data_IF_583387388590
#
_entry.id   IF_583387388590
#
_cell.length_a   1.000
_cell.length_b   1.000
_cell.length_c   1.000
_cell.angle_alpha   90.00
_cell.angle_beta   90.00
_cell.angle_gamma   90.00
#
_symmetry.space_group_name_H-M   'P 1'
#
loop_
_entity.id
_entity.type
_entity.pdbx_description
1 polymer ?
#
# COMPACT_ATOMS: atom_id res chain seq x y z
N UNK A 1 11.77 8.46 -8.48
CA UNK A 1 12.70 7.97 -9.29
C UNK A 1 13.30 9.25 -10.34
N UNK A 2 12.65 10.36 -10.67
CA UNK A 2 12.91 11.69 -11.51
C UNK A 2 13.91 12.59 -10.28
N UNK A 3 13.17 12.92 -8.77
CA UNK A 3 13.66 14.07 -8.44
C UNK A 3 15.08 13.68 -7.89
N UNK A 4 15.54 12.10 -7.37
CA UNK A 4 16.69 11.51 -6.86
C UNK A 4 17.84 11.79 -8.08
N UNK A 5 17.34 10.66 -9.56
CA UNK A 5 18.15 10.82 -10.53
C UNK A 5 19.04 12.24 -10.72
N UNK A 6 18.09 13.29 -10.97
CA UNK A 6 18.83 14.96 -11.13
C UNK A 6 19.37 15.27 -9.48
N UNK A 7 18.69 14.57 -9.12
CA UNK A 7 20.00 15.11 -7.24
C UNK A 7 21.32 14.48 -7.71
N UNK A 8 21.59 13.10 -7.91
CA UNK A 8 22.58 12.61 -8.28
C UNK A 8 23.65 13.50 -9.12
N UNK A 9 22.56 13.64 -10.25
CA UNK A 9 23.37 13.96 -11.32
C UNK A 9 23.88 15.34 -11.03
N UNK A 10 23.26 16.50 -10.40
CA UNK A 10 23.60 17.11 -9.61
C UNK A 10 24.82 17.39 -9.10
N UNK A 11 24.71 16.54 -8.28
CA UNK A 11 25.85 16.42 -7.18
C UNK A 11 27.12 16.26 -7.85
N UNK A 12 26.99 15.40 -9.09
CA UNK A 12 28.28 14.80 -9.53
C UNK A 12 28.95 15.88 -10.24
N UNK A 13 27.68 16.80 -11.05
CA UNK A 13 28.25 17.95 -11.72
C UNK A 13 28.78 19.07 -10.76
N UNK A 14 28.48 18.99 -9.39
CA UNK A 14 28.86 20.30 -8.64
C UNK A 14 27.65 21.25 -8.74
N UNK A 15 26.52 21.28 -9.27
CA UNK A 15 25.47 21.93 -9.54
C UNK A 15 24.71 22.40 -8.29
N UNK A 16 24.02 23.72 -8.56
CA UNK A 16 23.16 23.53 -7.18
C UNK A 16 21.83 22.67 -6.98
N UNK A 17 21.81 22.29 -6.07
CA UNK A 17 20.93 21.05 -5.56
C UNK A 17 19.32 21.69 -5.49
N UNK A 18 19.15 22.91 -5.40
CA UNK A 18 18.17 23.74 -5.42
C UNK A 18 17.32 24.96 -6.37
N UNK A 19 18.40 25.64 -6.95
CA UNK A 19 18.16 25.87 -8.36
C UNK A 19 17.43 25.29 -9.68
N UNK A 20 16.25 26.20 -10.09
CA UNK A 20 15.53 26.28 -11.01
C UNK A 20 14.77 24.03 -10.85
N UNK A 21 14.11 23.94 -9.46
CA UNK A 21 13.99 22.80 -9.68
C UNK A 21 12.32 22.55 -9.42
N UNK A 22 11.43 24.22 -9.12
CA UNK A 22 10.14 24.39 -9.02
C UNK A 22 9.08 23.83 -10.01
N UNK A 23 9.67 23.13 -11.11
CA UNK A 23 9.08 21.87 -11.92
C UNK A 23 9.26 20.64 -11.71
N UNK A 24 10.06 20.58 -10.94
CA UNK A 24 10.64 18.69 -10.42
C UNK A 24 9.57 18.51 -9.23
N UNK A 25 8.92 17.49 -9.66
CA UNK A 25 8.25 16.73 -8.95
C UNK A 25 6.88 16.14 -9.46
N UNK A 26 6.17 15.64 -8.10
CA UNK A 26 4.75 14.90 -8.67
C UNK A 26 4.06 16.18 -8.98
N UNK A 27 3.89 15.66 -10.47
CA UNK A 27 2.70 16.84 -11.64
C UNK A 27 1.43 16.33 -10.90
N UNK A 28 0.37 17.05 -10.15
CA UNK A 28 -0.62 16.68 -10.19
C UNK A 28 -1.58 15.98 -11.60
N UNK A 29 -1.39 14.86 -11.62
CA UNK A 29 -2.16 14.49 -12.67
C UNK A 29 -3.74 14.03 -11.60
N UNK A 30 -4.29 15.09 -11.89
CA UNK A 30 -6.12 15.17 -12.12
C UNK A 30 -6.43 13.62 -12.75
N UNK A 31 -6.34 12.78 -11.85
CA UNK A 31 -7.19 11.36 -12.01
C UNK A 31 -8.93 12.57 -12.09
N UNK A 32 -9.34 12.58 -13.07
CA UNK A 32 -10.79 12.87 -13.51
C UNK A 32 -11.60 12.16 -12.62
N UNK A 33 -12.00 12.78 -11.24
CA UNK A 33 -13.19 11.68 -10.61
C UNK A 33 -14.45 11.85 -11.12
N UNK A 34 -15.41 11.42 -11.26
CA UNK A 34 -16.57 11.37 -11.58
C UNK A 34 -17.45 11.20 -10.33
N UNK A 35 -17.54 12.39 -9.48
CA UNK A 35 -18.39 12.18 -8.29
C UNK A 35 -19.81 12.97 -8.10
N UNK A 36 -20.45 12.96 -9.56
CA UNK A 36 -22.05 13.58 -9.44
C UNK A 36 -22.73 12.50 -8.74
N UNK A 37 -23.61 13.14 -7.52
CA UNK A 37 -24.89 12.23 -6.64
C UNK A 37 -23.11 11.44 -5.95
N UNK A 38 -22.88 11.41 -5.35
CA UNK A 38 -21.96 10.98 -4.37
C UNK A 38 -22.20 12.39 -3.49
N UNK A 39 -22.59 11.92 -2.47
CA UNK A 39 -22.52 13.09 -0.65
C UNK A 39 -21.07 12.65 0.10
N UNK A 40 -20.22 13.36 -0.37
CA UNK A 40 -19.31 12.93 0.69
C UNK A 40 -19.10 14.00 2.21
N UNK A 41 -18.99 12.94 3.15
CA UNK A 41 -18.77 13.18 4.57
C UNK A 41 -17.53 13.63 5.04
N UNK A 42 -17.13 14.79 6.19
CA UNK A 42 -15.85 14.92 6.47
C UNK A 42 -15.70 13.38 7.10
N UNK A 43 -14.08 13.75 7.36
CA UNK A 43 -13.38 12.14 8.02
C UNK A 43 -13.76 12.60 9.52
N UNK A 44 -13.93 11.51 10.35
CA UNK A 44 -14.36 11.39 11.51
C UNK A 44 -12.83 10.84 12.34
N UNK A 45 -12.53 11.92 12.95
CA UNK A 45 -11.12 11.99 13.54
C UNK A 45 -11.22 11.37 14.81
N UNK A 46 -10.53 10.49 15.40
CA UNK A 46 -10.55 9.94 17.03
C UNK A 46 -10.23 10.92 17.72
N UNK A 47 -10.65 11.19 19.09
CA UNK A 47 -10.51 11.91 20.12
C UNK A 47 -9.32 11.52 20.69
N UNK A 48 -9.04 10.52 20.75
CA UNK A 48 -8.08 9.79 21.24
C UNK A 48 -7.06 9.35 20.11
N UNK A 49 -6.11 9.91 19.71
CA UNK A 49 -5.06 9.37 18.80
C UNK A 49 -4.59 7.68 18.19
N UNK A 50 -5.11 7.44 18.93
CA UNK A 50 -4.82 5.55 18.84
C UNK A 50 -5.74 4.54 18.42
N UNK A 51 -7.26 5.29 19.02
CA UNK A 51 -8.23 4.41 18.54
C UNK A 51 -9.18 4.78 18.51
N UNK A 52 -10.59 4.71 17.73
CA UNK A 52 -11.83 5.34 17.91
C UNK A 52 -12.62 4.65 18.72
N UNK A 53 -13.55 5.44 19.78
CA UNK A 53 -14.52 5.02 20.21
C UNK A 53 -15.53 4.19 19.78
N UNK A 54 -16.87 3.22 20.38
CA UNK A 54 -17.59 2.59 19.63
C UNK A 54 -18.13 3.71 18.58
N UNK A 55 -18.74 4.87 19.15
CA UNK A 55 -19.86 5.69 18.56
C UNK A 55 -18.89 6.30 16.95
N UNK A 56 -17.56 6.22 17.70
CA UNK A 56 -16.69 7.57 16.43
C UNK A 56 -16.60 6.24 15.70
N UNK A 57 -16.40 5.31 15.83
CA UNK A 57 -15.85 3.91 14.77
C UNK A 57 -17.43 3.72 14.05
N UNK A 58 -18.91 3.71 14.46
CA UNK A 58 -20.28 3.69 14.01
C UNK A 58 -20.13 5.09 12.85
N UNK A 59 -19.80 6.14 13.41
CA UNK A 59 -19.74 7.25 12.79
C UNK A 59 -19.02 7.40 11.41
N UNK A 60 -17.89 6.93 11.59
CA UNK A 60 -16.89 6.90 10.79
C UNK A 60 -17.33 5.90 9.55
N UNK A 61 -17.75 4.55 9.95
CA UNK A 61 -18.64 3.44 9.22
C UNK A 61 -19.52 3.91 8.63
N UNK A 62 -20.57 4.95 8.72
CA UNK A 62 -21.47 5.60 8.22
C UNK A 62 -21.23 6.67 6.97
N UNK A 63 -20.03 7.03 7.19
CA UNK A 63 -19.62 7.83 5.98
C UNK A 63 -19.46 6.81 4.45
N UNK A 64 -19.50 5.57 4.44
CA UNK A 64 -19.30 4.66 3.63
C UNK A 64 -19.95 5.20 2.59
N UNK A 65 -19.56 5.35 0.94
CA UNK A 65 -20.29 5.72 0.03
C UNK A 65 -20.51 4.48 -0.75
N UNK A 66 -20.39 3.23 -0.31
CA UNK A 66 -20.92 2.30 -0.68
C UNK A 66 -19.73 1.52 -1.85
N UNK A 67 -19.01 2.62 -2.43
CA UNK A 67 -18.20 2.38 -3.58
C UNK A 67 -19.38 2.70 -4.86
N UNK A 68 -20.37 3.53 -4.38
CA UNK A 68 -21.01 3.96 -5.84
C UNK A 68 -20.11 4.39 -7.19
N UNK A 69 -19.35 5.55 -6.81
CA UNK A 69 -18.58 5.88 -7.74
C UNK A 69 -18.02 4.89 -8.56
N UNK A 70 -17.26 3.94 -8.35
CA UNK A 70 -16.08 2.62 -9.10
C UNK A 70 -15.18 3.80 -9.49
N UNK A 71 -14.45 4.66 -9.39
CA UNK A 71 -13.62 5.99 -9.85
C UNK A 71 -12.08 4.98 -9.62
N UNK A 72 -11.94 4.18 -8.72
CA UNK A 72 -10.86 3.60 -8.32
C UNK A 72 -10.78 2.36 -9.21
N UNK A 73 -11.48 1.44 -9.10
CA UNK A 73 -11.63 0.58 -10.34
C UNK A 73 -11.06 1.25 -11.97
N UNK A 74 -11.34 2.37 -12.33
CA UNK A 74 -10.04 2.99 -13.53
C UNK A 74 -8.71 2.60 -13.77
N UNK A 75 -8.56 3.52 -12.07
CA UNK A 75 -6.78 3.47 -11.97
C UNK A 75 -6.27 1.71 -11.36
N UNK A 76 -6.97 1.06 -10.91
CA UNK A 76 -6.22 0.16 -10.35
C UNK A 76 -6.57 -1.30 -11.34
N UNK A 77 -4.86 -1.78 -11.86
CA UNK A 77 -5.23 -2.68 -12.43
C UNK A 77 -5.77 -4.02 -11.78
N UNK A 78 -5.08 -4.49 -10.50
CA UNK A 78 -5.74 -5.31 -9.61
C UNK A 78 -7.17 -4.84 -9.54
N UNK A 79 -7.91 -4.14 -9.05
CA UNK A 79 -9.32 -4.04 -9.27
C UNK A 79 -9.77 -4.28 -10.66
N UNK A 80 -9.67 -4.00 -11.52
CA UNK A 80 -9.69 -4.58 -12.90
C UNK A 80 -9.78 -5.85 -13.02
N UNK A 81 -8.76 -6.77 -12.92
CA UNK A 81 -8.32 -7.45 -12.79
C UNK A 81 -9.88 -8.73 -12.41
N UNK A 82 -9.72 -8.47 -11.14
CA UNK A 82 -10.90 -9.03 -10.56
C UNK A 82 -11.72 -8.54 -10.68
N UNK A 83 -12.01 -7.44 -11.51
CA UNK A 83 -13.51 -7.12 -12.06
C UNK A 83 -14.75 -6.94 -10.45
N UNK A 84 -13.66 -5.98 -9.48
CA UNK A 84 -14.32 -5.94 -8.12
C UNK A 84 -13.92 -4.95 -7.62
N UNK A 85 -15.14 -4.05 -6.63
CA UNK A 85 -15.05 -3.06 -6.24
C UNK A 85 -13.97 -2.77 -4.71
N UNK A 86 -13.57 -2.05 -4.08
CA UNK A 86 -13.20 -1.88 -2.50
C UNK A 86 -13.60 -2.55 -1.58
N UNK A 87 -15.21 -2.52 -1.50
CA UNK A 87 -16.21 -3.36 -0.25
C UNK A 87 -16.46 -4.30 -0.48
N UNK A 88 -16.56 -4.94 -1.79
CA UNK A 88 -17.22 -6.15 -2.15
C UNK A 88 -15.17 -7.34 -1.74
N UNK A 89 -14.12 -6.48 -2.13
CA UNK A 89 -12.92 -7.12 -1.88
C UNK A 89 -12.79 -7.47 -0.31
N UNK A 90 -13.23 -6.40 0.65
CA UNK A 90 -13.25 -6.40 1.72
C UNK A 90 -13.88 -7.58 2.17
N UNK A 91 -14.89 -7.52 1.90
CA UNK A 91 -15.96 -8.66 2.12
C UNK A 91 -15.58 -10.01 1.80
N UNK A 92 -14.91 -9.92 1.13
CA UNK A 92 -14.50 -11.73 0.50
C UNK A 92 -13.28 -12.03 1.35
N UNK A 93 -12.14 -10.73 1.81
CA UNK A 93 -11.20 -11.12 2.72
C UNK A 93 -11.56 -11.50 3.93
N UNK A 94 -12.60 -10.65 4.29
CA UNK A 94 -13.23 -11.22 5.72
C UNK A 94 -13.74 -12.89 5.99
N UNK A 95 -14.54 -12.48 5.04
CA UNK A 95 -15.11 -13.92 4.64
C UNK A 95 -13.82 -14.86 4.54
N UNK A 96 -12.92 -14.81 3.46
CA UNK A 96 -12.15 -15.82 3.71
C UNK A 96 -11.38 -15.88 4.82
N UNK A 97 -11.21 -14.87 5.99
CA UNK A 97 -10.33 -15.23 7.19
C UNK A 97 -11.29 -15.92 8.49
N UNK A 98 -12.95 -15.56 8.08
CA UNK A 98 -13.70 -16.97 8.94
C UNK A 98 -13.93 -18.08 8.61
N UNK A 99 -13.41 -18.86 7.57
CA UNK A 99 -13.00 -20.02 7.25
C UNK A 99 -12.39 -21.11 8.12
N UNK A 100 -13.04 -21.61 9.08
CA UNK A 100 -12.89 -22.70 9.75
C UNK A 100 -12.40 -23.95 9.14
N UNK A 101 -13.12 -24.74 8.58
CA UNK A 101 -12.94 -25.59 7.53
C UNK A 101 -13.60 -25.48 6.27
N UNK A 102 -11.99 -25.78 5.44
CA UNK A 102 -12.37 -25.55 3.71
C UNK A 102 -11.60 -24.82 2.56
N UNK A 103 -11.20 -24.66 1.98
CA UNK A 103 -10.64 -23.47 0.86
C UNK A 103 -10.98 -22.64 0.96
N UNK A 104 -9.66 -21.72 0.93
CA UNK A 104 -9.20 -20.24 1.22
C UNK A 104 -9.04 -19.80 -0.16
N UNK A 105 -10.28 -19.82 -0.88
CA UNK A 105 -10.08 -19.12 -2.47
C UNK A 105 -9.81 -17.93 -2.66
N UNK A 106 -10.04 -17.12 -1.33
CA UNK A 106 -9.54 -15.47 -2.15
C UNK A 106 -8.33 -15.39 -1.58
N UNK A 107 -7.12 -16.22 -1.17
CA UNK A 107 -5.81 -16.05 -0.38
C UNK A 107 -5.37 -15.28 -1.66
N UNK A 108 -5.39 -15.65 -3.22
CA UNK A 108 -4.47 -15.09 -4.34
C UNK A 108 -4.67 -13.88 -4.58
N UNK A 109 -5.88 -13.40 -4.23
CA UNK A 109 -6.91 -12.39 -4.23
C UNK A 109 -6.60 -11.13 -3.32
N UNK A 110 -5.84 -11.32 -1.96
CA UNK A 110 -5.44 -10.81 -0.62
C UNK A 110 -3.92 -10.04 -0.98
N UNK A 111 -3.43 -11.20 -1.91
CA UNK A 111 -2.02 -11.47 -1.92
C UNK A 111 -1.33 -10.35 -3.07
N UNK A 112 -2.43 -10.76 -4.04
CA UNK A 112 -1.75 -10.27 -5.35
C UNK A 112 -1.78 -8.27 -4.98
N UNK A 113 -2.17 -7.52 -4.52
CA UNK A 113 -2.39 -6.16 -4.16
C UNK A 113 -0.81 -5.73 -3.98
N UNK A 114 -0.69 -4.67 -4.38
CA UNK A 114 0.63 -4.37 -4.36
C UNK A 114 0.79 -3.16 -3.36
N UNK A 115 -0.28 -2.81 -2.42
CA UNK A 115 -0.47 -2.21 -1.05
C UNK A 115 0.20 -0.63 -1.95
N UNK A 116 -0.03 -0.45 -2.97
CA UNK A 116 0.09 0.88 -3.33
C UNK A 116 -0.19 2.13 -3.06
N UNK A 117 -1.34 2.25 -2.16
CA UNK A 117 -2.38 3.17 -1.71
C UNK A 117 -3.15 4.45 -2.99
N UNK A 118 -3.11 3.83 -4.09
CA UNK A 118 -3.33 4.48 -4.91
C UNK A 118 -5.24 4.87 -5.12
N UNK A 119 -5.41 3.73 -4.54
CA UNK A 119 -7.07 3.58 -4.77
C UNK A 119 -7.45 4.29 -3.05
N UNK A 120 -6.54 4.96 -2.11
CA UNK A 120 -6.62 5.82 -1.16
C UNK A 120 -7.11 7.24 -1.98
N UNK A 121 -5.89 7.39 -3.04
CA UNK A 121 -5.80 8.62 -3.57
C UNK A 121 -6.94 9.13 -4.18
N UNK A 122 -7.40 7.81 -4.81
CA UNK A 122 -8.80 8.20 -5.91
C UNK A 122 -10.12 8.24 -4.62
N UNK A 123 -10.28 7.36 -4.01
CA UNK A 123 -11.07 7.45 -3.25
C UNK A 123 -11.74 8.58 -2.24
N UNK A 124 -13.27 9.47 -2.59
CA UNK A 124 -13.41 10.62 -1.99
C UNK A 124 -13.41 10.19 -0.53
N UNK A 125 -13.77 9.02 -0.08
CA UNK A 125 -13.70 8.74 1.55
C UNK A 125 -12.44 8.41 1.93
N UNK A 126 -11.13 8.23 1.59
CA UNK A 126 -10.03 7.77 1.36
C UNK A 126 -9.77 6.37 2.10
N UNK A 127 -10.79 5.65 1.34
CA UNK A 127 -10.52 4.31 1.42
C UNK A 127 -9.63 3.88 1.14
N UNK A 128 -8.17 3.08 1.70
CA UNK A 128 -7.05 2.14 1.35
C UNK A 128 -7.27 1.19 1.51
N UNK A 129 -7.44 0.22 0.44
CA UNK A 129 -7.82 -1.23 0.52
C UNK A 129 -6.64 -1.73 0.81
N UNK A 130 -5.27 -1.48 0.38
CA UNK A 130 -3.82 -1.87 0.87
C UNK A 130 -3.81 -2.13 2.25
N UNK A 131 -4.31 -1.37 2.94
CA UNK A 131 -4.20 -1.40 4.47
C UNK A 131 -5.50 -2.29 4.84
N UNK A 132 -6.38 -2.53 4.29
CA UNK A 132 -7.11 -3.53 4.50
C UNK A 132 -6.98 -5.14 4.33
N UNK A 133 -6.25 -4.95 3.28
CA UNK A 133 -5.72 -6.33 2.61
C UNK A 133 -4.33 -6.71 3.24
N UNK A 134 -3.21 -5.55 3.85
CA UNK A 134 -2.40 -5.70 4.62
C UNK A 134 -2.78 -6.35 5.68
N UNK A 135 -3.87 -6.03 6.63
CA UNK A 135 -4.61 -6.22 7.62
C UNK A 135 -5.05 -8.11 7.72
N UNK A 136 -5.54 -8.17 6.52
CA UNK A 136 -5.63 -9.25 5.83
C UNK A 136 -4.54 -10.68 6.05
N UNK A 137 -3.88 -10.11 5.34
CA UNK A 137 -2.80 -10.68 5.51
C UNK A 137 -1.97 -11.14 6.74
N UNK A 138 -0.93 -10.27 7.45
CA UNK A 138 -0.84 -10.35 8.87
C UNK A 138 -1.31 -11.18 9.81
N UNK A 139 -3.42 -11.24 9.10
CA UNK A 139 -3.87 -12.32 10.02
C UNK A 139 -4.03 -13.50 9.85
N UNK A 140 -3.56 -13.66 8.32
CA UNK A 140 -3.46 -15.21 8.25
C UNK A 140 -2.02 -15.45 8.42
N UNK A 141 -1.49 -15.26 8.51
CA UNK A 141 0.17 -15.48 9.01
C UNK A 141 -0.19 -15.98 10.21
N UNK A 142 -0.42 -15.13 11.12
CA UNK A 142 -0.72 -14.92 12.57
C UNK A 142 -1.41 -16.35 13.25
N UNK A 143 -2.49 -16.70 11.90
CA UNK A 143 -3.23 -17.92 12.28
C UNK A 143 -3.11 -18.76 11.38
N UNK A 144 -1.84 -18.92 11.02
CA UNK A 144 -1.88 -19.82 10.17
C UNK A 144 -2.64 -21.19 8.81
N UNK A 145 -3.50 -19.33 8.71
CA UNK A 145 -4.23 -19.82 7.35
C UNK A 145 -3.83 -19.39 5.86
N UNK A 146 -2.61 -18.81 5.86
CA UNK A 146 -1.82 -19.21 4.74
C UNK A 146 -0.91 -20.33 4.63
N UNK A 147 -0.70 -20.81 3.93
CA UNK A 147 0.50 -22.14 3.17
C UNK A 147 2.03 -20.92 3.23
N UNK A 148 2.92 -21.51 4.08
CA UNK A 148 4.41 -20.77 4.05
C UNK A 148 4.93 -21.33 2.61
N UNK A 149 4.49 -22.42 2.13
CA UNK A 149 5.20 -22.67 0.66
C UNK A 149 4.86 -22.32 -0.28
N UNK A 150 3.89 -21.40 -0.40
CA UNK A 150 4.00 -20.26 -1.32
C UNK A 150 4.25 -18.83 -1.25
N UNK A 151 5.31 -18.74 0.27
CA UNK A 151 6.54 -17.51 0.03
C UNK A 151 7.34 -18.31 0.50
N UNK A 152 7.56 -19.48 0.85
CA UNK A 152 8.63 -20.22 1.39
C UNK A 152 10.31 -19.65 0.29
N UNK A 153 10.29 -19.86 -0.87
CA UNK A 153 11.31 -19.46 -1.78
C UNK A 153 11.28 -18.01 -1.87
N UNK A 154 10.97 -17.00 -1.76
CA UNK A 154 11.32 -15.70 -1.09
C UNK A 154 11.77 -15.27 -0.04
N UNK A 155 10.97 -15.66 0.56
CA UNK A 155 11.45 -15.42 2.30
C UNK A 155 12.98 -16.23 1.99
N UNK A 156 13.59 -16.90 1.98
CA UNK A 156 14.71 -17.83 1.53
C UNK A 156 15.60 -16.89 0.56
N UNK A 157 15.39 -16.38 -0.45
CA UNK A 157 16.08 -15.63 -1.23
C UNK A 157 15.98 -14.22 -0.66
N UNK A 158 15.01 -13.66 0.18
CA UNK A 158 15.41 -12.70 1.28
C UNK A 158 16.38 -12.74 2.52
N UNK A 159 16.11 -13.74 2.83
CA UNK A 159 16.98 -13.97 4.14
C UNK A 159 18.19 -14.53 3.82
N UNK A 160 18.40 -15.10 2.76
CA UNK A 160 20.03 -14.89 1.88
C UNK A 160 20.90 -13.42 1.62
N UNK A 161 20.12 -12.72 0.81
CA UNK A 161 19.82 -11.41 0.44
C UNK A 161 21.00 -10.63 1.50
N UNK A 162 20.29 -11.06 2.51
CA UNK A 162 20.17 -9.87 3.79
C UNK A 162 21.28 -10.86 4.89
N UNK A 163 22.00 -12.11 4.50
CA UNK A 163 23.03 -12.89 5.71
C UNK A 163 24.36 -12.08 5.15
N UNK A 164 24.73 -12.77 6.16
CA UNK A 164 26.04 -12.43 6.29
C UNK A 164 27.14 -12.95 4.82
N UNK A 165 27.11 -13.73 4.49
CA UNK A 165 27.33 -14.54 3.08
C UNK A 165 26.88 -13.42 1.84
N UNK A 166 26.25 -12.53 1.91
CA UNK A 166 25.76 -11.99 0.76
C UNK A 166 26.19 -10.31 0.93
N UNK A 167 25.92 -10.06 2.07
CA UNK A 167 25.83 -8.62 2.52
C UNK A 167 26.85 -8.14 3.59
N UNK A 168 28.10 -7.81 3.59
CA UNK A 168 28.52 -7.11 4.67
C UNK A 168 28.48 -6.02 4.94
N UNK A 169 27.82 -5.23 6.66
CA UNK A 169 27.90 -3.95 6.53
C UNK A 169 29.53 -3.54 7.10
N UNK A 170 30.35 -3.26 6.35
CA UNK A 170 31.31 -2.40 7.08
C UNK A 170 30.88 -1.06 7.70
N UNK A 171 31.08 -0.90 9.19
CA UNK A 171 31.05 0.01 10.15
C UNK A 171 32.32 0.92 10.14
N UNK A 172 32.47 1.74 9.31
CA UNK A 172 33.66 2.34 9.41
C UNK A 172 33.13 3.91 9.54
N UNK A 173 33.83 4.93 10.66
CA UNK A 173 33.54 6.26 10.89
C UNK A 173 34.26 6.46 9.78
N UNK A 174 33.19 7.93 9.50
CA UNK A 174 33.83 8.87 8.49
C UNK A 174 33.21 8.14 7.27
N UNK A 175 32.72 7.53 6.43
CA UNK A 175 31.96 6.87 5.29
C UNK A 175 31.76 8.22 4.30
N UNK A 176 32.61 8.92 3.38
CA UNK A 176 31.63 9.58 2.34
C UNK A 176 30.65 9.36 1.72
N UNK A 177 30.51 7.94 1.31
CA UNK A 177 29.04 7.50 0.92
C UNK A 177 28.39 6.21 1.36
N UNK A 178 27.51 5.95 1.49
CA UNK A 178 26.65 4.69 1.80
C UNK A 178 25.57 4.23 0.57
N UNK A 179 26.21 2.84 0.01
CA UNK A 179 25.15 2.51 -0.62
C UNK A 179 23.97 1.96 -0.37
N UNK A 180 22.67 1.98 -0.68
CA UNK A 180 21.55 1.56 -0.13
C UNK A 180 20.76 0.52 -1.44
N UNK A 181 21.31 -0.79 -1.82
CA UNK A 181 20.94 -1.50 -2.62
C UNK A 181 19.57 -1.56 -2.93
N UNK A 182 18.88 -1.39 -2.16
CA UNK A 182 16.91 -1.47 -1.85
C UNK A 182 16.33 -3.07 -1.50
N UNK A 183 15.40 -3.40 -2.08
CA UNK A 183 14.68 -4.40 -1.55
C UNK A 183 14.80 -6.14 -2.40
N UNK A 184 15.71 -5.57 -3.82
CA UNK A 184 15.62 -6.37 -4.16
C UNK A 184 17.67 -6.44 -5.10
N UNK A 185 18.24 -7.23 -4.55
CA UNK A 185 19.66 -7.29 -5.21
C UNK A 185 19.86 -8.98 -4.83
#
# INVERSE_FOLDING_TARGET
>A
GKRVSTSIDRFFQNSSMTEGREKEGSFETRLYTNLDGIEIEQEIKPQNKQSYTEDEAIKEAKRCIDCNCLECMKGCAFLRYYNSYPKRMAREAYNNLAIALGNRTSNKMIDSCNLCGQCASICPGGLDLGEVLEYARNKMVKTDKMPPSAFEFAIEDMEFSNGEEFFTVINKENLNYVFFPGCQL
#
